data_IF_262248596762
#
_entry.id   IF_262248596762
#
_cell.length_a   1.000
_cell.length_b   1.000
_cell.length_c   1.000
_cell.angle_alpha   90.00
_cell.angle_beta   90.00
_cell.angle_gamma   90.00
#
_symmetry.space_group_name_H-M   'P 1'
#
loop_
_entity.id
_entity.type
_entity.pdbx_description
1 polymer ?
#
# COMPACT_ATOMS: atom_id res chain seq x y z
N UNK A 1 66.68 -16.56 47.32
CA UNK A 1 67.43 -15.56 47.68
C UNK A 1 66.75 -14.21 46.87
N UNK A 2 66.02 -13.51 47.56
CA UNK A 2 66.85 -12.14 48.41
C UNK A 2 66.86 -11.49 47.46
N UNK A 3 66.41 -10.00 47.38
CA UNK A 3 66.42 -8.99 48.41
C UNK A 3 65.49 -7.42 48.02
N UNK A 4 64.31 -7.29 48.51
CA UNK A 4 64.56 -6.29 49.41
C UNK A 4 64.42 -4.79 48.26
N UNK A 5 63.46 -4.08 48.36
CA UNK A 5 63.49 -2.99 49.57
C UNK A 5 63.82 -1.74 48.69
N UNK A 6 63.46 -0.55 48.55
CA UNK A 6 62.49 0.55 49.62
C UNK A 6 62.22 1.65 48.89
N UNK A 7 61.14 2.32 48.66
CA UNK A 7 60.31 3.44 48.97
C UNK A 7 61.35 4.75 49.73
N UNK A 8 60.85 6.12 49.52
CA UNK A 8 60.44 7.06 49.52
C UNK A 8 59.91 7.68 49.08
N UNK A 9 58.58 7.93 49.40
CA UNK A 9 58.22 9.45 50.26
C UNK A 9 58.54 11.08 49.44
N UNK A 10 57.75 11.59 48.78
CA UNK A 10 57.52 13.04 49.32
C UNK A 10 57.18 14.37 48.57
N UNK A 11 56.36 14.92 48.97
CA UNK A 11 56.03 16.06 49.00
C UNK A 11 55.93 16.88 47.49
N UNK A 12 54.70 17.63 47.41
CA UNK A 12 53.64 18.39 47.78
C UNK A 12 53.92 19.38 46.65
N UNK A 13 52.69 20.09 45.97
CA UNK A 13 52.99 21.23 45.39
C UNK A 13 51.13 21.48 45.36
N UNK A 14 50.98 22.38 46.34
CA UNK A 14 49.54 22.51 45.61
C UNK A 14 49.22 23.55 44.99
N UNK A 15 49.05 23.07 43.92
CA UNK A 15 48.15 24.47 42.77
C UNK A 15 46.90 24.71 42.77
N UNK A 16 47.05 25.70 43.33
CA UNK A 16 45.54 26.51 43.09
C UNK A 16 44.88 26.28 42.47
N UNK A 17 43.57 26.84 42.42
CA UNK A 17 41.83 26.15 41.49
C UNK A 17 41.79 27.18 40.89
N UNK A 18 42.84 27.94 40.43
CA UNK A 18 42.51 28.90 39.24
C UNK A 18 42.34 28.54 37.82
N UNK A 19 42.87 27.29 37.49
CA UNK A 19 42.14 26.80 36.00
C UNK A 19 40.49 25.90 35.66
N UNK A 20 40.41 25.66 36.73
CA UNK A 20 39.05 24.68 36.92
C UNK A 20 37.94 25.46 36.65
N UNK A 21 37.98 26.78 36.82
CA UNK A 21 36.98 28.40 36.95
C UNK A 21 37.19 28.38 35.67
N UNK A 22 38.06 28.47 34.62
CA UNK A 22 38.09 29.33 33.31
C UNK A 22 37.68 28.02 32.47
N UNK A 23 38.11 26.63 32.78
CA UNK A 23 37.38 25.35 31.70
C UNK A 23 36.19 25.16 32.21
N UNK A 24 35.70 25.54 33.42
CA UNK A 24 34.09 25.32 33.94
C UNK A 24 33.06 26.46 32.80
N UNK A 25 33.75 28.01 32.89
CA UNK A 25 33.18 28.87 32.22
C UNK A 25 33.05 28.63 30.45
N UNK A 26 34.35 27.94 30.10
CA UNK A 26 34.26 27.63 28.60
C UNK A 26 33.76 26.68 28.64
N UNK A 27 33.34 25.72 29.11
CA UNK A 27 32.25 24.72 28.78
C UNK A 27 31.23 25.21 28.96
N UNK A 28 30.54 25.76 29.58
CA UNK A 28 29.46 26.38 29.90
C UNK A 28 28.98 27.61 28.98
N UNK A 29 29.83 28.04 28.18
CA UNK A 29 30.11 28.67 27.30
C UNK A 29 29.53 28.11 25.51
N UNK A 30 30.46 26.75 25.75
CA UNK A 30 30.39 25.90 24.33
C UNK A 30 28.85 25.60 24.29
N UNK A 31 28.71 24.92 25.50
CA UNK A 31 27.11 23.90 25.71
C UNK A 31 25.74 25.34 25.60
N UNK A 32 26.03 26.66 26.07
CA UNK A 32 25.20 27.67 25.61
C UNK A 32 25.22 28.27 24.09
N UNK A 33 26.54 28.54 23.67
CA UNK A 33 26.64 28.21 22.06
C UNK A 33 25.37 27.42 21.38
N UNK A 34 25.92 25.91 21.71
CA UNK A 34 25.22 24.92 21.09
C UNK A 34 23.72 25.05 20.94
N UNK A 35 23.48 24.60 22.14
CA UNK A 35 21.86 25.30 22.33
C UNK A 35 21.12 26.12 21.73
N UNK A 36 21.50 27.29 21.40
CA UNK A 36 21.62 28.85 20.63
C UNK A 36 21.68 28.46 19.07
N UNK A 37 22.88 27.99 19.18
CA UNK A 37 22.67 27.29 17.48
C UNK A 37 21.40 26.33 17.00
N UNK A 38 21.04 25.29 17.89
CA UNK A 38 20.34 24.14 17.92
C UNK A 38 18.73 25.18 17.84
N UNK A 39 18.13 25.92 18.66
CA UNK A 39 17.18 26.83 18.30
C UNK A 39 17.00 27.67 17.47
N UNK A 40 18.05 28.27 17.22
CA UNK A 40 18.39 29.42 16.12
C UNK A 40 18.39 28.92 14.86
N UNK A 41 19.26 28.15 14.66
CA UNK A 41 18.72 26.91 13.28
C UNK A 41 17.22 26.36 12.99
N UNK A 42 16.64 25.66 14.04
CA UNK A 42 15.55 25.50 13.77
C UNK A 42 14.27 26.42 13.72
N UNK A 43 14.28 27.56 14.52
CA UNK A 43 13.62 28.55 13.81
C UNK A 43 14.00 28.91 12.59
N UNK A 44 15.23 29.47 11.97
CA UNK A 44 15.34 29.76 10.93
C UNK A 44 15.06 28.75 9.72
N UNK A 45 15.11 27.53 10.12
CA UNK A 45 14.95 26.63 9.02
C UNK A 45 12.92 26.99 8.75
N UNK A 46 12.17 26.90 9.99
CA UNK A 46 10.94 27.23 9.94
C UNK A 46 10.59 28.21 9.39
N UNK A 47 11.18 29.41 9.57
CA UNK A 47 11.06 30.64 9.15
C UNK A 47 11.14 31.38 7.69
N UNK A 48 12.26 30.22 7.41
CA UNK A 48 12.02 30.25 5.31
C UNK A 48 10.90 29.52 4.96
N UNK A 49 10.26 28.65 5.76
CA UNK A 49 9.30 27.83 5.02
C UNK A 49 8.11 28.56 4.79
N UNK A 50 8.03 29.80 5.67
CA UNK A 50 6.80 30.60 5.52
C UNK A 50 6.50 31.25 5.47
N UNK A 51 7.83 32.15 4.34
CA UNK A 51 7.63 33.38 3.32
C UNK A 51 6.92 32.98 2.47
N UNK A 52 6.80 31.68 1.87
CA UNK A 52 5.78 31.54 0.68
C UNK A 52 3.96 31.09 0.87
N UNK A 53 3.88 31.30 2.09
CA UNK A 53 2.29 31.10 2.38
C UNK A 53 1.19 31.69 2.93
N UNK A 54 1.87 33.77 2.91
CA UNK A 54 1.16 34.33 3.06
C UNK A 54 0.36 35.20 2.03
N UNK A 55 -0.20 34.54 1.18
CA UNK A 55 -1.10 35.04 0.13
C UNK A 55 -2.10 33.86 -0.31
N UNK A 56 -2.38 32.78 0.42
CA UNK A 56 -3.09 31.89 0.05
C UNK A 56 -3.52 31.33 1.28
N UNK A 57 -4.12 32.03 2.52
CA UNK A 57 -4.37 31.71 3.72
C UNK A 57 -6.14 32.46 3.97
N UNK A 58 -7.00 32.90 2.50
CA UNK A 58 -8.34 33.83 2.82
C UNK A 58 -9.35 32.76 2.41
N UNK A 59 -8.76 31.36 1.40
CA UNK A 59 -9.80 30.17 1.26
C UNK A 59 -9.78 28.85 1.80
N UNK A 60 -8.84 28.71 3.23
CA UNK A 60 -8.99 27.27 3.84
C UNK A 60 -9.22 27.36 4.96
N UNK A 61 -11.08 28.02 4.90
CA UNK A 61 -12.08 27.23 5.81
C UNK A 61 -12.18 25.81 6.01
N UNK A 62 -11.79 25.16 7.02
CA UNK A 62 -12.16 23.61 7.36
C UNK A 62 -11.66 22.69 5.89
N UNK A 63 -10.27 22.35 5.80
CA UNK A 63 -9.92 21.36 5.02
C UNK A 63 -9.40 19.51 6.07
N UNK A 64 -10.86 19.32 6.40
CA UNK A 64 -10.96 18.19 6.60
C UNK A 64 -9.89 16.62 5.91
N UNK A 65 -8.44 16.31 6.48
CA UNK A 65 -8.10 15.29 6.11
C UNK A 65 -8.46 14.39 4.78
N UNK A 66 -8.30 15.04 3.78
CA UNK A 66 -9.23 14.75 2.26
C UNK A 66 -8.48 12.95 2.64
N UNK A 67 -9.83 12.36 2.83
CA UNK A 67 -9.21 10.73 2.46
C UNK A 67 -9.15 10.95 0.89
N UNK A 68 -8.88 10.04 0.48
CA UNK A 68 -8.49 10.21 -1.29
C UNK A 68 -9.88 9.35 -1.49
N UNK A 69 -10.44 10.41 -2.22
CA UNK A 69 -11.95 10.00 -2.80
C UNK A 69 -11.70 8.89 -3.72
N UNK A 70 -11.82 7.95 -4.04
CA UNK A 70 -12.70 6.27 -4.42
C UNK A 70 -13.14 7.02 -5.41
N UNK A 71 -12.38 6.84 -6.68
CA UNK A 71 -13.40 7.17 -7.86
C UNK A 71 -14.80 6.52 -8.09
N UNK A 72 -15.60 6.52 -8.75
CA UNK A 72 -16.88 6.06 -8.64
C UNK A 72 -16.72 4.96 -9.32
N UNK A 73 -17.18 3.22 -8.63
CA UNK A 73 -17.34 2.27 -9.56
C UNK A 73 -17.96 2.37 -11.10
N UNK A 74 -17.12 1.74 -11.56
CA UNK A 74 -18.10 1.51 -13.16
C UNK A 74 -18.28 -0.17 -13.26
N UNK A 75 -19.10 -0.73 -13.97
CA UNK A 75 -19.85 -1.32 -14.09
C UNK A 75 -20.08 -2.13 -15.25
N UNK A 76 -19.42 -2.95 -15.84
CA UNK A 76 -20.09 -3.65 -17.37
C UNK A 76 -19.90 -5.01 -17.30
N UNK A 77 -21.48 -5.42 -17.59
CA UNK A 77 -21.98 -6.38 -17.92
C UNK A 77 -20.90 -7.38 -18.61
N UNK A 78 -20.59 -8.70 -18.97
CA UNK A 78 -20.56 -9.38 -19.99
C UNK A 78 -21.83 -10.32 -20.97
N UNK A 79 -22.28 -9.59 -21.35
CA UNK A 79 -23.52 -9.96 -22.15
C UNK A 79 -22.83 -11.06 -23.19
N UNK A 80 -23.74 -12.31 -23.86
CA UNK A 80 -24.63 -12.92 -22.99
C UNK A 80 -23.57 -13.80 -21.33
N UNK A 81 -24.56 -14.02 -20.96
CA UNK A 81 -24.32 -15.24 -19.82
C UNK A 81 -23.27 -16.02 -20.15
N UNK A 82 -22.54 -16.64 -19.52
CA UNK A 82 -21.55 -17.98 -19.76
C UNK A 82 -22.37 -19.27 -18.91
N UNK A 83 -22.73 -20.17 -20.27
CA UNK A 83 -22.89 -21.50 -20.43
C UNK A 83 -22.22 -22.19 -20.16
N UNK A 84 -22.01 -23.70 -19.17
CA UNK A 84 -20.89 -24.53 -19.21
C UNK A 84 -21.68 -25.80 -18.80
N UNK A 85 -21.45 -27.02 -19.38
CA UNK A 85 -21.57 -28.35 -18.79
C UNK A 85 -20.67 -29.17 -18.31
N UNK A 86 -20.90 -29.80 -17.21
CA UNK A 86 -20.16 -30.98 -16.39
C UNK A 86 -21.16 -31.83 -16.68
N UNK A 87 -19.60 -33.17 -16.05
CA UNK A 87 -20.35 -34.47 -16.07
C UNK A 87 -20.34 -34.83 -14.69
N UNK A 88 -20.94 -35.06 -13.49
CA UNK A 88 -21.10 -35.43 -12.08
C UNK A 88 -21.73 -36.37 -12.19
N UNK A 89 -21.17 -37.21 -11.58
CA UNK A 89 -21.67 -38.40 -11.67
C UNK A 89 -22.10 -39.07 -12.85
N UNK A 90 -21.95 -39.68 -13.69
CA UNK A 90 -22.51 -39.70 -15.05
C UNK A 90 -24.02 -38.97 -15.42
N UNK A 91 -23.93 -38.05 -14.64
CA UNK A 91 -25.55 -37.45 -15.44
C UNK A 91 -24.66 -35.60 -15.84
N UNK A 92 -25.28 -35.66 -17.17
CA UNK A 92 -25.34 -33.63 -17.51
C UNK A 92 -26.06 -33.01 -16.45
N UNK A 93 -24.57 -31.90 -16.34
CA UNK A 93 -24.92 -30.98 -15.33
C UNK A 93 -24.29 -29.36 -16.05
N UNK A 94 -24.66 -28.32 -16.03
CA UNK A 94 -24.58 -27.19 -16.19
C UNK A 94 -25.13 -26.25 -15.45
N UNK A 95 -23.72 -25.25 -15.45
CA UNK A 95 -23.65 -24.23 -14.61
C UNK A 95 -24.18 -22.68 -15.48
N UNK A 96 -25.05 -21.96 -15.37
CA UNK A 96 -25.43 -20.92 -15.89
C UNK A 96 -24.73 -19.04 -14.85
N UNK A 97 -23.56 -19.00 -15.84
CA UNK A 97 -23.06 -17.05 -14.47
C UNK A 97 -23.34 -16.21 -15.54
N UNK A 98 -23.93 -15.29 -15.03
CA UNK A 98 -23.37 -13.75 -15.41
C UNK A 98 -22.59 -12.97 -14.87
N UNK A 99 -21.75 -12.47 -15.58
CA UNK A 99 -20.37 -11.83 -14.80
C UNK A 99 -20.58 -10.21 -15.17
N UNK A 100 -20.66 -9.48 -14.35
CA UNK A 100 -19.93 -7.51 -14.59
C UNK A 100 -18.57 -7.67 -14.17
N UNK A 101 -17.70 -6.90 -14.92
CA UNK A 101 -16.35 -6.44 -14.49
C UNK A 101 -16.99 -5.01 -12.78
N UNK A 102 -15.76 -4.88 -11.92
CA UNK A 102 -16.42 -3.83 -11.47
C UNK A 102 -14.92 -2.72 -11.84
N UNK A 103 -14.77 -1.62 -12.45
CA UNK A 103 -13.49 -0.61 -12.58
C UNK A 103 -13.56 0.52 -12.54
N UNK A 104 -12.84 1.16 -11.86
CA UNK A 104 -12.90 3.23 -11.86
C UNK A 104 -12.31 3.68 -13.14
N UNK A 105 -11.88 3.28 -14.14
CA UNK A 105 -11.60 3.90 -14.87
C UNK A 105 -12.17 3.06 -16.61
N UNK A 106 -12.79 4.03 -17.21
CA UNK A 106 -14.05 3.63 -18.04
C UNK A 106 -12.98 4.12 -19.33
N UNK A 107 -12.07 4.50 -19.59
CA UNK A 107 -11.12 3.79 -20.58
C UNK A 107 -10.41 2.92 -20.79
N UNK A 108 -9.88 2.69 -19.52
CA UNK A 108 -9.11 0.75 -19.15
C UNK A 108 -10.22 0.00 -19.44
N UNK A 109 -11.43 0.04 -19.43
CA UNK A 109 -12.77 -1.35 -19.47
C UNK A 109 -12.62 -0.91 -20.68
N UNK A 110 -12.65 0.30 -21.55
CA UNK A 110 -13.12 -0.12 -23.18
C UNK A 110 -11.65 -0.90 -23.49
N UNK A 111 -10.50 -0.35 -23.41
CA UNK A 111 -9.32 -0.97 -23.85
C UNK A 111 -9.26 -2.49 -23.54
N UNK A 112 -10.51 -2.88 -22.23
CA UNK A 112 -10.50 -4.79 -22.29
C UNK A 112 -11.66 -5.21 -23.04
N UNK A 113 -12.40 -4.23 -23.67
CA UNK A 113 -13.47 -4.47 -24.40
C UNK A 113 -13.14 -5.02 -25.92
N UNK A 114 -11.98 -4.33 -25.75
CA UNK A 114 -11.60 -4.60 -27.21
C UNK A 114 -11.11 -5.89 -27.40
N UNK A 115 -10.20 -6.61 -26.18
CA UNK A 115 -10.06 -8.04 -25.84
C UNK A 115 -11.42 -9.08 -25.62
N UNK A 116 -12.66 -8.84 -25.61
CA UNK A 116 -13.46 -9.49 -25.15
C UNK A 116 -13.76 -11.19 -25.94
N UNK A 117 -13.18 -11.13 -26.68
CA UNK A 117 -13.24 -12.84 -27.75
C UNK A 117 -12.17 -13.44 -27.03
N UNK A 118 -10.97 -13.01 -25.92
CA UNK A 118 -10.19 -13.54 -25.48
C UNK A 118 -10.83 -13.38 -23.92
N UNK A 119 -10.75 -12.51 -23.54
CA UNK A 119 -11.41 -13.14 -22.55
C UNK A 119 -12.67 -13.75 -22.21
N UNK A 120 -13.76 -13.94 -22.74
CA UNK A 120 -14.35 -15.08 -22.94
C UNK A 120 -14.10 -16.41 -23.11
N UNK A 121 -13.25 -16.38 -23.92
CA UNK A 121 -12.36 -17.81 -23.95
C UNK A 121 -12.20 -18.45 -22.95
N UNK A 122 -11.07 -17.53 -22.28
CA UNK A 122 -10.39 -17.74 -20.83
C UNK A 122 -11.43 -18.22 -19.83
N UNK A 123 -12.61 -17.19 -19.63
CA UNK A 123 -13.28 -17.71 -18.69
C UNK A 123 -13.82 -18.68 -18.59
N UNK A 124 -14.49 -18.90 -20.06
CA UNK A 124 -15.23 -20.33 -20.48
C UNK A 124 -14.70 -21.58 -20.24
N UNK A 125 -12.98 -21.45 -20.13
CA UNK A 125 -12.29 -22.53 -19.95
C UNK A 125 -12.06 -22.79 -18.55
N UNK A 126 -11.97 -21.39 -17.59
CA UNK A 126 -11.76 -21.13 -16.16
C UNK A 126 -13.36 -21.69 -16.01
N UNK A 127 -14.26 -21.50 -16.07
CA UNK A 127 -15.53 -22.04 -15.48
C UNK A 127 -15.88 -23.77 -16.08
N UNK A 128 -15.40 -24.06 -17.26
CA UNK A 128 -15.47 -25.76 -17.34
C UNK A 128 -14.65 -26.43 -16.64
N UNK A 129 -13.55 -25.99 -16.70
CA UNK A 129 -12.39 -26.46 -15.41
C UNK A 129 -12.73 -26.82 -14.28
N UNK A 130 -13.55 -26.30 -13.66
CA UNK A 130 -14.46 -26.42 -12.14
C UNK A 130 -15.12 -27.36 -11.94
N UNK A 131 -15.27 -28.43 -10.20
CA UNK A 131 -15.71 -29.08 -9.84
C UNK A 131 -16.65 -28.70 -9.72
N UNK A 132 -18.50 -29.46 -10.08
CA UNK A 132 -19.96 -29.48 -9.71
C UNK A 132 -19.86 -29.03 -8.45
N UNK A 133 -19.24 -30.08 -7.67
CA UNK A 133 -19.80 -30.31 -6.13
C UNK A 133 -19.26 -29.25 -5.34
N UNK A 134 -17.92 -28.45 -5.60
CA UNK A 134 -17.71 -27.05 -4.89
C UNK A 134 -17.98 -26.50 -5.12
N UNK A 135 -18.43 -26.17 -6.71
CA UNK A 135 -19.46 -25.29 -6.81
C UNK A 135 -21.23 -24.70 -6.41
N UNK A 136 -21.32 -25.88 -5.86
CA UNK A 136 -22.58 -25.97 -4.74
C UNK A 136 -22.57 -25.24 -3.39
N UNK A 137 -21.20 -25.34 -3.38
CA UNK A 137 -21.11 -24.52 -1.89
C UNK A 137 -20.64 -23.34 -1.95
N UNK A 138 -21.05 -22.28 -0.74
CA UNK A 138 -21.00 -20.50 -0.98
C UNK A 138 -19.16 -20.38 -0.88
N UNK A 139 -18.62 -21.77 -0.55
CA UNK A 139 -16.97 -21.23 -0.07
C UNK A 139 -16.47 -21.75 -1.84
N UNK A 140 -17.18 -22.17 -2.36
CA UNK A 140 -16.40 -22.55 -3.92
C UNK A 140 -16.88 -21.75 -4.87
N UNK A 141 -18.03 -20.98 -4.93
CA UNK A 141 -18.88 -20.08 -5.84
C UNK A 141 -17.85 -18.20 -5.34
N UNK A 142 -17.44 -18.19 -3.89
CA UNK A 142 -16.62 -16.95 -3.75
C UNK A 142 -15.05 -17.87 -4.09
N UNK A 143 -14.52 -18.96 -4.06
CA UNK A 143 -13.24 -19.16 -4.75
C UNK A 143 -13.81 -18.73 -6.06
N UNK A 144 -14.26 -19.31 -6.88
CA UNK A 144 -14.55 -19.34 -8.23
C UNK A 144 -14.38 -17.92 -8.85
N UNK A 145 -14.74 -17.05 -8.24
CA UNK A 145 -14.99 -15.39 -8.35
C UNK A 145 -13.67 -14.76 -7.95
N UNK A 146 -13.15 -15.20 -7.11
CA UNK A 146 -11.53 -14.61 -7.03
C UNK A 146 -10.82 -15.26 -7.86
N UNK A 147 -10.72 -16.58 -8.42
CA UNK A 147 -10.18 -17.16 -9.64
C UNK A 147 -10.36 -16.27 -10.99
N UNK A 148 -11.49 -15.88 -11.04
CA UNK A 148 -12.40 -15.21 -12.10
C UNK A 148 -11.47 -14.17 -11.82
N UNK A 149 -11.60 -13.18 -11.11
CA UNK A 149 -10.85 -12.01 -10.93
C UNK A 149 -9.37 -12.01 -11.28
N UNK A 150 -8.97 -12.61 -10.39
CA UNK A 150 -7.42 -12.93 -10.92
C UNK A 150 -6.80 -12.85 -12.21
N UNK A 151 -7.87 -13.95 -12.87
CA UNK A 151 -7.96 -14.42 -14.32
C UNK A 151 -7.94 -13.35 -15.21
N UNK A 152 -8.88 -12.51 -14.76
CA UNK A 152 -9.69 -11.29 -15.40
C UNK A 152 -8.69 -10.19 -15.70
N UNK A 153 -8.02 -9.61 -14.43
CA UNK A 153 -6.62 -8.94 -14.33
C UNK A 153 -5.67 -9.33 -14.74
N UNK A 154 -4.94 -10.96 -14.96
CA UNK A 154 -3.95 -10.74 -15.37
C UNK A 154 -4.03 -11.04 -17.17
N UNK A 155 -5.17 -11.47 -17.54
CA UNK A 155 -5.37 -10.84 -18.76
C UNK A 155 -5.58 -9.45 -19.54
N UNK A 156 -6.29 -8.14 -18.95
CA UNK A 156 -6.16 -6.87 -18.79
C UNK A 156 -4.89 -6.69 -18.43
N UNK A 157 -3.96 -6.79 -18.07
CA UNK A 157 -2.48 -6.32 -17.50
C UNK A 157 -1.81 -6.90 -19.01
N UNK A 158 -2.31 -8.06 -19.00
CA UNK A 158 -0.81 -8.73 -20.25
C UNK A 158 -1.71 -7.83 -22.14
N UNK A 159 -2.71 -7.77 -22.12
CA UNK A 159 -3.50 -7.03 -22.95
C UNK A 159 -3.48 -5.68 -23.60
N UNK A 160 -3.61 -4.98 -22.00
CA UNK A 160 -3.68 -3.38 -22.24
C UNK A 160 -2.22 -2.63 -21.09
N UNK A 161 -1.90 -3.41 -21.10
CA UNK A 161 -0.66 -3.28 -19.80
C UNK A 161 -0.54 -2.41 -18.36
N UNK A 162 -2.77 -2.68 -17.97
CA UNK A 162 -3.01 -1.94 -16.87
C UNK A 162 -4.15 -3.09 -16.44
N UNK A 163 -4.25 -2.41 -14.65
CA UNK A 163 -5.30 -3.41 -14.33
C UNK A 163 -6.32 -2.49 -14.22
N UNK A 164 -7.03 -2.57 -15.26
CA UNK A 164 -8.55 -2.48 -15.86
C UNK A 164 -9.64 -2.58 -14.80
N UNK A 165 -9.67 -4.01 -14.10
CA UNK A 165 -10.65 -4.36 -13.00
C UNK A 165 -10.21 -4.53 -11.90
N UNK A 166 -10.80 -4.24 -11.16
CA UNK A 166 -10.82 -4.48 -9.46
C UNK A 166 -11.12 -5.87 -9.23
N UNK A 167 -12.52 -5.90 -9.55
CA UNK A 167 -13.20 -7.01 -9.09
C UNK A 167 -14.35 -7.35 -10.07
N UNK A 168 -14.33 -8.84 -10.06
CA UNK A 168 -15.33 -9.75 -10.88
C UNK A 168 -16.35 -10.00 -10.08
N UNK A 169 -17.71 -9.46 -10.78
CA UNK A 169 -19.00 -10.14 -9.76
C UNK A 169 -19.94 -11.15 -10.48
N UNK A 170 -20.49 -11.89 -10.07
CA UNK A 170 -21.49 -12.52 -10.44
C UNK A 170 -22.80 -12.05 -9.63
N UNK A 171 -23.23 -11.85 -11.15
CA UNK A 171 -24.82 -11.20 -10.68
C UNK A 171 -25.89 -12.17 -10.70
N UNK A 172 -25.84 -13.99 -11.51
CA UNK A 172 -26.29 -14.40 -11.32
C UNK A 172 -25.63 -15.89 -11.35
N UNK A 173 -25.77 -17.30 -10.70
CA UNK A 173 -25.58 -18.53 -10.90
C UNK A 173 -26.46 -19.36 -10.49
N UNK A 174 -26.78 -19.73 -11.79
CA UNK A 174 -27.29 -21.35 -11.67
C UNK A 174 -26.77 -21.95 -11.91
N UNK A 175 -27.21 -23.42 -11.11
CA UNK A 175 -26.35 -24.81 -10.70
C UNK A 175 -27.78 -25.45 -11.62
N UNK A 176 -27.81 -26.14 -12.23
CA UNK A 176 -29.03 -27.72 -12.59
C UNK A 176 -28.11 -28.67 -12.86
#
# INVERSE_FOLDING_TARGET
MAKKEAAPAAEGAEAKPAGKMKLIIIIVIAVLLAVGLSVGGTWFFLSKKNDGAAEEAKAAAVAEPAVPVKQAAIYEELAPAFVVNFNHQGRARYMQVSVALMGRDKAELDALHEHMPVLRNNLVMLFSGQDFEALSTPVGKEMLRQQTTASVQALAQKETGKMAVEQVLFTNIVLQ
#
